data_IF_637170605597
#
_entry.id   IF_637170605597
#
_cell.length_a   1.000
_cell.length_b   1.000
_cell.length_c   1.000
_cell.angle_alpha   90.00
_cell.angle_beta   90.00
_cell.angle_gamma   90.00
#
_symmetry.space_group_name_H-M   'P 1'
#
loop_
_entity.id
_entity.type
_entity.pdbx_description
1 polymer ?
#
# COMPACT_ATOMS: atom_id res chain seq x y z
N UNK A 1 14.41 21.57 -45.68
CA UNK A 1 13.14 21.19 -44.64
C UNK A 1 13.26 22.38 -43.69
N UNK A 2 12.17 22.86 -42.91
CA UNK A 2 11.99 23.90 -42.02
C UNK A 2 12.11 23.19 -40.56
N UNK A 3 12.67 24.57 -40.27
CA UNK A 3 12.72 24.20 -38.42
C UNK A 3 11.60 23.89 -37.69
N UNK A 4 11.46 22.99 -36.58
CA UNK A 4 10.13 22.63 -35.74
C UNK A 4 10.02 24.12 -34.84
N UNK A 5 8.55 24.58 -34.95
CA UNK A 5 8.27 25.20 -33.90
C UNK A 5 8.97 25.66 -32.70
N UNK A 6 9.39 26.57 -32.49
CA UNK A 6 9.74 26.72 -30.80
C UNK A 6 8.61 25.58 -29.76
N UNK A 7 7.48 26.24 -30.25
CA UNK A 7 6.08 25.62 -29.53
C UNK A 7 5.75 24.68 -29.58
N UNK A 8 6.22 23.22 -30.62
CA UNK A 8 5.89 22.14 -30.60
C UNK A 8 7.24 21.56 -29.83
N UNK A 9 8.64 22.24 -30.11
CA UNK A 9 9.49 22.17 -29.02
C UNK A 9 9.28 21.74 -27.67
N UNK A 10 8.70 23.24 -26.86
CA UNK A 10 7.80 22.72 -25.95
C UNK A 10 6.61 21.85 -25.13
N UNK A 11 5.89 21.89 -26.45
CA UNK A 11 5.07 20.73 -26.43
C UNK A 11 5.70 19.42 -26.05
N UNK A 12 6.50 19.25 -26.96
CA UNK A 12 7.04 18.18 -26.44
C UNK A 12 7.69 17.56 -25.23
N UNK A 13 8.17 18.55 -25.13
CA UNK A 13 9.25 18.59 -23.83
C UNK A 13 8.31 18.17 -22.35
N UNK A 14 6.91 18.95 -22.75
CA UNK A 14 5.99 19.31 -21.53
C UNK A 14 5.15 17.58 -21.42
N UNK A 15 5.18 16.75 -22.63
CA UNK A 15 4.15 15.90 -22.45
C UNK A 15 5.31 14.68 -22.01
N UNK A 16 6.95 14.72 -22.22
CA UNK A 16 7.42 14.34 -21.62
C UNK A 16 7.65 14.05 -19.86
N UNK A 17 7.73 15.41 -19.68
CA UNK A 17 7.99 15.77 -18.20
C UNK A 17 6.48 15.23 -17.42
N UNK A 18 4.97 15.11 -18.06
CA UNK A 18 4.06 15.06 -17.85
C UNK A 18 3.90 12.89 -17.28
N UNK A 19 4.70 12.36 -18.84
CA UNK A 19 5.34 10.74 -18.66
C UNK A 19 5.57 10.53 -17.45
N UNK A 20 7.06 11.40 -17.00
CA UNK A 20 7.84 10.78 -15.61
C UNK A 20 6.70 10.95 -14.68
N UNK A 21 6.31 12.43 -15.11
CA UNK A 21 5.19 12.39 -13.28
C UNK A 21 4.20 11.44 -12.75
N UNK A 22 3.65 10.63 -14.05
CA UNK A 22 2.55 9.23 -13.98
C UNK A 22 3.30 8.25 -14.24
N UNK A 23 4.85 8.05 -14.44
CA UNK A 23 5.24 7.38 -13.76
C UNK A 23 5.75 7.04 -12.48
N UNK A 24 6.41 8.05 -11.93
CA UNK A 24 6.96 8.27 -10.49
C UNK A 24 5.49 8.37 -9.42
N UNK A 25 4.45 8.76 -10.29
CA UNK A 25 3.21 8.29 -9.28
C UNK A 25 2.48 7.20 -9.56
N UNK A 26 3.18 6.02 -10.11
CA UNK A 26 2.67 4.85 -10.39
C UNK A 26 3.66 4.10 -8.79
N UNK A 27 4.65 4.74 -9.07
CA UNK A 27 5.42 4.25 -7.90
C UNK A 27 4.31 3.78 -6.33
N UNK A 28 4.65 2.45 -5.69
CA UNK A 28 3.89 1.89 -4.89
C UNK A 28 4.54 3.03 -3.04
N UNK A 29 3.79 3.18 -2.49
CA UNK A 29 4.15 3.88 -1.16
C UNK A 29 5.24 2.94 -0.45
N UNK A 30 6.43 3.41 0.23
CA UNK A 30 7.34 2.74 0.99
C UNK A 30 6.45 2.30 2.36
N UNK A 31 7.11 0.73 2.79
CA UNK A 31 6.86 0.37 3.84
C UNK A 31 6.62 1.20 5.26
N UNK A 32 5.81 1.20 6.00
CA UNK A 32 6.00 2.62 7.04
C UNK A 32 6.69 1.96 8.35
N UNK A 33 7.31 0.92 8.59
CA UNK A 33 8.14 -0.40 9.49
C UNK A 33 9.73 0.34 8.85
N UNK A 34 9.75 -0.55 9.96
CA UNK A 34 11.56 -0.88 10.32
C UNK A 34 12.16 -2.39 9.29
N UNK A 35 10.84 -3.37 9.84
CA UNK A 35 11.60 -4.59 9.31
C UNK A 35 10.91 -4.83 7.94
N UNK A 36 11.84 -5.86 7.63
CA UNK A 36 11.71 -6.16 6.37
C UNK A 36 10.03 -6.38 5.58
N UNK A 37 9.91 -7.80 6.05
CA UNK A 37 8.31 -7.66 6.04
C UNK A 37 7.71 -7.35 6.87
N UNK A 38 6.42 -7.04 6.85
CA UNK A 38 5.49 -5.86 7.99
C UNK A 38 4.54 -5.45 7.66
N UNK A 39 3.54 -6.39 8.10
CA UNK A 39 1.92 -6.35 8.29
C UNK A 39 1.34 -4.91 8.42
N UNK A 40 0.60 -4.19 7.77
CA UNK A 40 -0.03 -3.03 8.75
C UNK A 40 -1.46 -3.23 8.14
N UNK A 41 -2.24 -2.85 8.91
CA UNK A 41 -3.87 -2.55 9.50
C UNK A 41 -3.83 -1.23 9.34
N UNK A 42 -4.58 -0.90 8.49
CA UNK A 42 -5.19 0.87 8.48
C UNK A 42 -6.89 1.00 8.47
N UNK A 43 -6.63 1.54 9.87
CA UNK A 43 -8.61 1.40 10.47
C UNK A 43 -8.16 2.67 10.80
N UNK A 44 -10.08 2.65 11.25
CA UNK A 44 -10.37 4.18 11.89
C UNK A 44 -10.67 3.81 13.28
N UNK A 45 -10.10 4.92 14.58
CA UNK A 45 -10.42 4.89 15.95
C UNK A 45 -12.21 4.62 16.04
N UNK A 46 -13.33 4.56 15.39
CA UNK A 46 -14.73 4.06 15.61
C UNK A 46 -14.89 3.16 14.89
N UNK A 47 -14.03 2.37 14.16
CA UNK A 47 -14.13 1.35 13.97
C UNK A 47 -13.13 0.14 14.58
N UNK A 48 -12.80 0.48 15.74
CA UNK A 48 -11.46 -0.81 15.82
C UNK A 48 -12.23 -1.63 16.58
N UNK A 49 -13.48 -1.77 17.25
CA UNK A 49 -14.41 -3.40 17.27
C UNK A 49 -13.89 -4.16 16.20
N UNK A 50 -14.10 -3.75 14.94
CA UNK A 50 -13.32 -4.74 14.00
C UNK A 50 -12.44 -4.59 13.50
N UNK A 51 -11.24 -4.54 14.45
CA UNK A 51 -9.96 -4.55 13.67
C UNK A 51 -9.32 -6.48 13.98
N UNK A 52 -8.61 -6.59 12.98
CA UNK A 52 -8.28 -8.17 12.84
C UNK A 52 -7.04 -7.86 14.31
N UNK A 53 -7.71 -8.72 15.38
CA UNK A 53 -6.74 -8.95 16.13
C UNK A 53 -5.82 -10.19 16.17
N UNK A 54 -5.89 -11.12 15.17
CA UNK A 54 -5.35 -12.40 15.06
C UNK A 54 -4.07 -12.02 14.45
N UNK A 55 -3.74 -10.52 13.95
CA UNK A 55 -2.35 -10.19 13.47
C UNK A 55 -1.76 -10.35 14.58
N UNK A 56 -1.61 -10.36 15.89
CA UNK A 56 -0.73 -10.71 16.67
C UNK A 56 0.00 -12.00 17.11
N UNK A 57 -1.29 -13.08 16.64
CA UNK A 57 -0.41 -14.43 16.46
C UNK A 57 -0.15 -15.05 15.09
N UNK A 58 0.84 -13.82 14.45
CA UNK A 58 1.01 -14.03 13.17
C UNK A 58 2.83 -14.01 13.48
N UNK A 59 3.51 -14.92 12.80
CA UNK A 59 5.17 -14.75 12.90
C UNK A 59 5.91 -14.65 12.24
N UNK A 60 6.79 -14.25 12.05
CA UNK A 60 8.14 -13.97 11.30
C UNK A 60 8.34 -12.99 10.51
N UNK A 61 7.45 -11.52 11.07
CA UNK A 61 7.82 -10.30 10.40
C UNK A 61 6.94 -9.50 11.84
N UNK A 62 6.97 -7.91 11.31
CA UNK A 62 6.86 -6.90 12.02
C UNK A 62 5.16 -7.01 11.72
N UNK A 63 4.19 -6.46 12.81
CA UNK A 63 2.70 -5.90 12.65
C UNK A 63 2.58 -4.50 13.14
N UNK A 64 1.58 -3.89 12.73
CA UNK A 64 1.64 -2.06 12.96
C UNK A 64 -0.11 -2.02 12.53
N UNK A 65 -0.16 -1.47 13.34
CA UNK A 65 -1.91 -0.46 13.56
C UNK A 65 -1.48 0.60 12.96
N UNK A 66 -2.24 1.38 11.98
CA UNK A 66 -2.39 2.96 12.21
C UNK A 66 -4.07 3.65 11.43
N UNK A 67 -4.41 3.86 12.32
CA UNK A 67 -5.51 4.95 11.92
C UNK A 67 -5.51 6.20 11.23
N UNK A 68 -6.24 5.91 10.43
CA UNK A 68 -6.40 6.93 9.39
C UNK A 68 -6.66 8.29 9.79
N UNK A 69 -7.47 8.44 10.18
CA UNK A 69 -8.15 9.75 11.15
C UNK A 69 -7.30 10.31 11.87
N UNK A 70 -6.00 9.87 11.90
CA UNK A 70 -5.17 10.94 12.34
C UNK A 70 -4.05 10.52 11.36
N UNK A 71 -3.48 11.88 10.77
CA UNK A 71 -2.73 12.13 9.34
C UNK A 71 -3.26 11.78 7.78
N UNK A 72 -1.91 11.79 7.17
CA UNK A 72 -2.86 11.59 6.03
C UNK A 72 -2.06 10.55 5.20
N UNK A 73 -2.55 9.40 6.25
CA UNK A 73 -2.37 7.85 6.15
C UNK A 73 -3.34 7.26 4.79
N UNK A 74 -4.51 7.68 4.83
CA UNK A 74 -4.92 7.25 3.62
C UNK A 74 -5.26 7.84 2.41
N UNK A 75 -4.31 8.90 2.32
CA UNK A 75 -4.19 9.50 0.94
C UNK A 75 -2.68 8.91 0.48
N UNK A 76 -1.84 8.46 1.54
CA UNK A 76 -0.32 8.12 1.10
C UNK A 76 -0.43 7.04 0.35
N UNK A 77 -1.08 5.93 1.14
CA UNK A 77 -1.54 4.23 0.75
C UNK A 77 -2.78 4.25 0.11
N UNK A 78 -3.59 5.26 -0.18
CA UNK A 78 -4.70 4.88 -1.20
C UNK A 78 -5.13 3.50 -0.28
N UNK A 79 -5.96 4.17 0.99
CA UNK A 79 -6.93 3.71 1.34
C UNK A 79 -8.65 3.97 1.08
N UNK A 80 -9.22 3.11 0.56
CA UNK A 80 -10.53 3.35 -0.05
C UNK A 80 -11.59 3.06 1.19
N UNK A 81 -10.83 1.21 1.70
CA UNK A 81 -12.29 0.66 2.63
C UNK A 81 -11.21 0.52 3.82
N UNK A 82 -12.10 0.32 5.20
CA UNK A 82 -11.10 0.38 6.40
C UNK A 82 -12.51 -1.17 6.71
N UNK A 83 -11.38 -1.97 7.89
CA UNK A 83 -10.00 -2.04 7.42
C UNK A 83 -9.28 -2.65 6.27
N UNK A 84 -8.36 -2.34 5.72
CA UNK A 84 -7.47 -2.54 4.91
C UNK A 84 -5.87 -3.46 5.42
N UNK A 85 -5.51 -4.33 5.16
CA UNK A 85 -4.21 -5.07 5.52
C UNK A 85 -3.48 -4.98 4.09
N UNK A 86 -1.95 -4.51 4.34
CA UNK A 86 -1.20 -4.30 3.54
C UNK A 86 0.07 -5.03 4.08
N UNK A 87 0.62 -5.91 3.44
CA UNK A 87 1.59 -6.54 3.24
C UNK A 87 2.85 -5.49 2.61
N UNK A 88 4.00 -5.49 3.25
CA UNK A 88 5.19 -4.78 2.42
C UNK A 88 6.31 -5.68 2.70
N UNK A 89 6.84 -5.96 1.58
CA UNK A 89 8.25 -6.54 1.61
C UNK A 89 9.26 -5.02 0.94
N UNK A 90 9.13 -4.23 2.16
CA UNK A 90 10.03 -2.63 1.22
C UNK A 90 9.23 -2.07 0.43
N UNK A 91 8.41 -2.86 -0.16
CA UNK A 91 6.93 -2.11 -1.13
C UNK A 91 6.02 -2.79 -0.95
N UNK A 92 4.85 -2.56 -1.58
CA UNK A 92 3.69 -3.14 -1.11
C UNK A 92 3.85 -4.44 -2.12
N UNK A 93 3.26 -5.32 -0.90
CA UNK A 93 3.17 -6.94 -2.04
C UNK A 93 1.61 -7.42 -2.25
N UNK A 94 0.61 -7.21 -1.28
CA UNK A 94 -0.53 -7.68 -1.23
C UNK A 94 -1.33 -6.50 -0.74
N UNK A 95 -2.85 -6.60 -0.56
CA UNK A 95 -3.60 -5.61 0.26
C UNK A 95 -4.74 -6.68 -0.12
N UNK A 96 -5.41 -6.41 1.31
CA UNK A 96 -6.73 -7.21 1.81
C UNK A 96 -7.06 -6.05 2.18
N UNK A 97 -8.52 -5.78 1.73
CA UNK A 97 -9.83 -5.18 2.07
C UNK A 97 -10.42 -5.76 2.69
N UNK A 98 -11.36 -4.66 3.85
CA UNK A 98 -12.96 -5.42 4.00
C UNK A 98 -13.89 -5.27 2.87
N UNK A 99 -15.00 -5.49 3.42
CA UNK A 99 -16.35 -5.42 2.48
C UNK A 99 -16.84 -4.31 3.12
N UNK A 100 -18.30 -3.55 2.74
CA UNK A 100 -18.95 -2.55 3.12
C UNK A 100 -19.32 -2.40 4.15
N UNK A 101 -19.49 -3.44 5.30
CA UNK A 101 -19.55 -3.83 6.51
C UNK A 101 -18.80 -3.15 7.16
N UNK A 102 -17.26 -3.15 6.64
CA UNK A 102 -16.46 -2.56 7.45
C UNK A 102 -15.94 -3.51 8.58
N UNK A 103 -16.17 -5.21 8.05
CA UNK A 103 -15.19 -6.25 8.54
C UNK A 103 -14.14 -6.86 7.44
N UNK A 104 -12.91 -6.92 8.60
CA UNK A 104 -12.15 -7.82 7.28
C UNK A 104 -12.38 -9.04 7.18
N UNK A 105 -12.34 -10.06 5.77
CA UNK A 105 -12.90 -11.09 5.30
C UNK A 105 -11.47 -12.00 5.47
N UNK A 106 -10.11 -11.31 5.07
CA UNK A 106 -9.06 -12.43 5.06
C UNK A 106 -8.99 -12.87 6.84
N UNK A 107 -8.57 -13.62 6.57
CA UNK A 107 -8.41 -14.86 7.34
C UNK A 107 -6.93 -14.87 7.94
N UNK A 108 -6.44 -15.31 9.15
CA UNK A 108 -5.24 -15.35 9.70
C UNK A 108 -4.32 -16.23 8.54
N UNK A 109 -4.72 -17.25 8.03
CA UNK A 109 -4.30 -18.45 7.04
C UNK A 109 -3.78 -17.69 6.29
N UNK A 110 -4.68 -16.65 5.57
CA UNK A 110 -4.46 -16.56 3.93
C UNK A 110 -3.42 -15.51 4.16
N UNK A 111 -3.53 -14.39 5.50
CA UNK A 111 -2.14 -13.10 5.55
C UNK A 111 -0.99 -14.34 5.47
N UNK A 112 -1.22 -14.89 6.59
CA UNK A 112 0.34 -16.22 6.60
C UNK A 112 0.55 -16.93 5.62
N UNK A 113 -0.25 -17.10 5.02
CA UNK A 113 0.35 -17.84 3.49
C UNK A 113 1.36 -16.75 2.68
N UNK A 114 0.55 -15.62 2.51
CA UNK A 114 1.78 -14.51 1.58
C UNK A 114 2.74 -14.45 2.37
N UNK A 115 2.71 -14.35 3.71
CA UNK A 115 4.04 -13.61 4.05
C UNK A 115 4.98 -15.28 4.22
N UNK A 116 4.92 -16.04 3.91
CA UNK A 116 5.15 -17.63 3.42
C UNK A 116 5.82 -17.65 2.11
N UNK A 117 5.14 -17.49 1.36
CA UNK A 117 5.93 -17.17 -0.42
C UNK A 117 6.52 -15.93 -0.05
N UNK A 118 6.36 -14.53 0.74
CA UNK A 118 7.77 -13.84 0.60
C UNK A 118 8.95 -14.13 0.70
N UNK A 119 8.80 -15.05 2.31
CA UNK A 119 9.73 -16.05 2.74
C UNK A 119 10.86 -16.48 1.83
N UNK A 120 10.10 -17.69 0.79
CA UNK A 120 10.55 -18.79 0.26
C UNK A 120 10.80 -18.33 -1.15
N UNK A 121 10.62 -17.07 -1.62
CA UNK A 121 11.00 -16.34 -2.61
C UNK A 121 12.33 -15.73 -2.13
N UNK A 122 12.81 -15.68 -0.91
CA UNK A 122 13.78 -14.96 -1.41
C UNK A 122 15.19 -16.10 -0.66
N UNK A 123 14.97 -17.21 -0.92
CA UNK A 123 15.82 -18.54 -0.80
C UNK A 123 16.11 -19.24 -1.86
#
# INVERSE_FOLDING_TARGET
>A
MKNLDPVWNIFCAYLLLIFFILLAGGLSAQSPCKEEICVVEFNAGWNEANSAKYLEKLTDYGVKRILIDKGDWQKEYGIVVIPTIIIFNGKEVKRFQADLSFKMLATREEIQEVVDEIIMSDF
#
